data_IF_637747540726
#
_entry.id   IF_637747540726
#
_cell.length_a   1.000
_cell.length_b   1.000
_cell.length_c   1.000
_cell.angle_alpha   90.00
_cell.angle_beta   90.00
_cell.angle_gamma   90.00
#
_symmetry.space_group_name_H-M   'P 1'
#
loop_
_entity.id
_entity.type
_entity.pdbx_description
1 polymer ?
#
# COMPACT_ATOMS: atom_id res chain seq x y z
N UNK A 1 67.89 -46.71 -1.97
CA UNK A 1 66.78 -46.00 -3.05
C UNK A 1 65.66 -46.15 -2.10
N UNK A 2 65.05 -45.29 -1.49
CA UNK A 2 63.53 -45.27 -0.71
C UNK A 2 63.33 -43.90 -0.59
N UNK A 3 62.78 -43.29 -1.90
CA UNK A 3 62.30 -41.30 -1.35
C UNK A 3 61.23 -41.17 -2.68
N UNK A 4 60.32 -42.39 -2.80
CA UNK A 4 59.07 -42.07 -4.25
C UNK A 4 57.77 -41.90 -3.44
N UNK A 5 57.67 -42.69 -1.94
CA UNK A 5 56.30 -42.77 -0.81
C UNK A 5 56.50 -41.31 -0.61
N UNK A 6 57.07 -40.28 -0.17
CA UNK A 6 57.21 -39.52 0.53
C UNK A 6 56.10 -38.40 -0.42
N UNK A 7 56.55 -38.37 -1.48
CA UNK A 7 55.82 -37.35 -2.89
C UNK A 7 54.75 -37.37 -2.97
N UNK A 8 54.40 -39.04 -3.24
CA UNK A 8 53.08 -39.56 -2.93
C UNK A 8 51.75 -39.13 -2.41
N UNK A 9 52.07 -39.02 -1.15
CA UNK A 9 51.37 -38.68 0.13
C UNK A 9 51.29 -37.57 0.30
N UNK A 10 51.95 -36.50 -0.11
CA UNK A 10 51.98 -35.16 -0.01
C UNK A 10 51.03 -34.42 -1.48
N UNK A 11 51.15 -35.13 -2.07
CA UNK A 11 50.30 -34.50 -3.52
C UNK A 11 48.76 -35.20 -3.20
N UNK A 12 48.58 -36.07 -2.68
CA UNK A 12 47.13 -36.40 -2.01
C UNK A 12 47.15 -35.88 -1.35
N UNK A 13 47.71 -35.24 0.08
CA UNK A 13 46.82 -34.33 0.96
C UNK A 13 46.90 -33.03 0.73
N UNK A 14 47.58 -32.53 -0.72
CA UNK A 14 47.60 -31.51 -0.86
C UNK A 14 46.02 -31.15 -2.01
N UNK A 15 45.99 -32.60 -2.68
CA UNK A 15 44.63 -32.55 -3.33
C UNK A 15 43.15 -32.09 -2.23
N UNK A 16 43.19 -33.08 -1.56
CA UNK A 16 42.07 -33.03 -0.72
C UNK A 16 42.31 -31.99 0.24
N UNK A 17 42.98 -30.92 0.35
CA UNK A 17 43.16 -29.87 0.92
C UNK A 17 42.36 -28.53 0.13
N UNK A 18 43.14 -28.96 -1.23
CA UNK A 18 41.98 -28.15 -2.20
C UNK A 18 40.91 -28.26 -2.45
N UNK A 19 40.39 -29.68 -2.54
CA UNK A 19 39.01 -29.83 -3.10
C UNK A 19 37.85 -29.68 -1.16
N UNK A 20 39.03 -29.35 -0.03
CA UNK A 20 38.07 -28.39 0.91
C UNK A 20 37.77 -27.38 0.62
N UNK A 21 39.17 -26.29 -0.03
CA UNK A 21 39.00 -25.19 0.37
C UNK A 21 37.96 -24.73 -0.88
N UNK A 22 37.79 -25.52 -2.07
CA UNK A 22 37.27 -25.14 -3.38
C UNK A 22 35.29 -25.28 -2.79
N UNK A 23 35.63 -26.49 -2.17
CA UNK A 23 34.11 -26.21 -1.18
C UNK A 23 33.70 -25.55 -0.48
N UNK A 24 34.37 -24.69 0.69
CA UNK A 24 34.10 -23.76 1.22
C UNK A 24 33.43 -22.83 0.61
N UNK A 25 34.67 -22.13 -0.52
CA UNK A 25 34.54 -21.18 -1.36
C UNK A 25 32.28 -21.08 -1.95
N UNK A 26 32.53 -22.48 -2.52
CA UNK A 26 31.32 -22.67 -3.13
C UNK A 26 30.09 -22.59 -1.98
N UNK A 27 30.38 -22.83 -0.48
CA UNK A 27 29.20 -22.65 0.06
C UNK A 27 29.25 -21.18 0.50
N UNK A 28 29.90 -20.45 0.55
CA UNK A 28 29.85 -18.87 1.08
C UNK A 28 29.42 -18.16 -0.05
N UNK A 29 29.31 -18.59 -1.04
CA UNK A 29 28.99 -17.75 -2.68
C UNK A 29 27.56 -18.22 -2.76
N UNK A 30 27.16 -19.65 -2.17
CA UNK A 30 25.75 -20.13 -2.23
C UNK A 30 24.89 -19.31 -1.14
N UNK A 31 25.35 -19.12 0.07
CA UNK A 31 25.29 -18.31 1.03
C UNK A 31 24.68 -17.32 0.84
N UNK A 32 25.58 -16.25 0.06
CA UNK A 32 25.44 -14.85 -0.53
C UNK A 32 24.67 -14.88 -1.30
N UNK A 33 24.18 -15.60 -2.67
CA UNK A 33 23.43 -15.64 -3.26
C UNK A 33 22.05 -16.06 -2.54
N UNK A 34 21.83 -16.68 -1.52
CA UNK A 34 20.37 -16.80 -1.30
C UNK A 34 20.32 -15.79 -0.16
N UNK A 35 20.98 -15.30 0.45
CA UNK A 35 20.23 -13.82 1.37
C UNK A 35 20.08 -12.43 0.60
N UNK A 36 20.65 -12.66 -1.04
CA UNK A 36 20.40 -11.58 -1.89
C UNK A 36 18.68 -12.10 -1.97
N UNK A 37 19.01 -12.90 -2.99
CA UNK A 37 17.93 -13.99 -3.23
C UNK A 37 16.44 -13.46 -2.53
N UNK A 38 16.96 -13.79 -0.87
CA UNK A 38 15.45 -13.75 -0.09
C UNK A 38 15.41 -12.50 0.70
N UNK A 39 16.31 -11.04 0.34
CA UNK A 39 15.97 -9.55 0.56
C UNK A 39 15.38 -9.37 -0.63
N UNK A 40 15.79 -9.64 -2.26
CA UNK A 40 14.70 -9.34 -2.89
C UNK A 40 13.35 -9.44 -3.69
N UNK A 41 12.77 -10.90 -2.61
CA UNK A 41 11.85 -11.80 -2.83
C UNK A 41 11.10 -10.54 -1.70
N UNK A 42 11.05 -9.94 -0.10
CA UNK A 42 10.55 -9.13 0.62
C UNK A 42 10.16 -7.95 0.09
N UNK A 43 10.82 -7.43 -0.59
CA UNK A 43 11.21 -5.61 -1.37
C UNK A 43 9.77 -6.50 -2.42
N UNK A 44 9.87 -7.34 -3.27
CA UNK A 44 9.16 -7.37 -4.39
C UNK A 44 7.54 -7.63 -4.00
N UNK A 45 7.72 -8.25 -2.85
CA UNK A 45 5.99 -8.95 -1.97
C UNK A 45 5.94 -7.38 -1.42
N UNK A 46 6.24 -6.33 -1.01
CA UNK A 46 5.90 -5.74 -0.33
C UNK A 46 5.44 -4.03 -1.19
N UNK A 47 6.38 -4.31 -2.74
CA UNK A 47 5.85 -3.89 -4.07
C UNK A 47 4.45 -4.44 -4.54
N UNK A 48 4.55 -5.49 -4.32
CA UNK A 48 3.00 -5.95 -5.09
C UNK A 48 1.77 -5.72 -3.90
N UNK A 49 1.91 -5.67 -2.53
CA UNK A 49 1.03 -4.89 -1.46
C UNK A 49 0.86 -3.44 -1.68
N UNK A 50 1.39 -2.98 -1.84
CA UNK A 50 1.29 -1.44 -2.81
C UNK A 50 0.61 -1.36 -3.56
N UNK A 51 0.67 -2.00 -4.46
CA UNK A 51 -0.14 -1.94 -6.20
C UNK A 51 -0.94 -2.08 -5.91
N UNK A 52 -1.31 -3.54 -4.67
CA UNK A 52 -3.23 -4.27 -4.59
C UNK A 52 -3.65 -2.95 -3.95
N UNK A 53 -3.07 -2.26 -2.72
CA UNK A 53 -3.43 -1.31 -1.58
C UNK A 53 -4.13 0.06 -2.86
N UNK A 54 -3.21 0.12 -3.36
CA UNK A 54 -3.17 2.16 -4.20
C UNK A 54 -4.64 1.57 -5.15
N UNK A 55 -4.42 -0.11 -6.31
CA UNK A 55 -5.35 -0.18 -7.56
C UNK A 55 -7.31 -0.10 -6.44
N UNK A 56 -7.06 -0.96 -5.45
CA UNK A 56 -8.50 -1.12 -4.45
C UNK A 56 -8.70 0.51 -4.00
N UNK A 57 -8.02 1.35 -3.53
CA UNK A 57 -8.07 2.95 -3.15
C UNK A 57 -8.29 3.41 -4.24
N UNK A 58 -8.32 3.18 -5.59
CA UNK A 58 -8.50 4.17 -6.78
C UNK A 58 -9.88 3.89 -7.00
N UNK A 59 -10.10 2.53 -7.01
CA UNK A 59 -11.58 1.65 -7.14
C UNK A 59 -12.55 2.54 -6.13
N UNK A 60 -12.43 2.56 -4.84
CA UNK A 60 -13.15 3.34 -3.96
C UNK A 60 -13.24 4.72 -4.16
N UNK A 61 -12.46 5.09 -4.22
CA UNK A 61 -12.46 6.74 -5.06
C UNK A 61 -13.45 6.61 -5.90
N UNK A 62 -13.21 5.97 -6.83
CA UNK A 62 -14.20 6.19 -8.48
C UNK A 62 -15.83 5.83 -7.68
N UNK A 63 -15.84 5.11 -7.15
CA UNK A 63 -17.52 4.54 -5.78
C UNK A 63 -17.84 5.80 -5.33
N UNK A 64 -17.09 6.31 -4.81
CA UNK A 64 -17.23 7.54 -3.46
C UNK A 64 -17.49 8.73 -4.67
N UNK A 65 -16.61 9.05 -5.44
CA UNK A 65 -17.25 10.12 -6.72
C UNK A 65 -18.54 9.77 -7.08
N UNK A 66 -18.96 8.88 -7.84
CA UNK A 66 -20.11 8.46 -8.43
C UNK A 66 -21.30 8.74 -6.95
N UNK A 67 -21.20 7.77 -5.65
CA UNK A 67 -22.02 7.94 -4.58
C UNK A 67 -21.91 9.46 -4.47
N UNK A 68 -21.02 10.12 -4.27
CA UNK A 68 -20.95 11.71 -4.06
C UNK A 68 -21.76 12.57 -4.85
N UNK A 69 -21.86 12.64 -6.66
CA UNK A 69 -22.23 12.91 -7.46
C UNK A 69 -24.61 12.46 -7.09
N UNK A 70 -24.06 11.01 -7.13
CA UNK A 70 -25.52 10.96 -6.68
C UNK A 70 -26.28 11.53 -5.39
N UNK A 71 -25.65 11.53 -4.56
CA UNK A 71 -25.82 12.18 -3.12
C UNK A 71 -26.42 13.76 -3.69
N UNK A 72 -25.51 14.59 -4.39
CA UNK A 72 -25.72 16.08 -4.46
C UNK A 72 -27.06 16.31 -5.85
N UNK A 73 -27.34 15.28 -6.29
CA UNK A 73 -28.63 15.49 -7.18
C UNK A 73 -29.67 14.83 -5.91
N UNK A 74 -29.73 14.09 -5.95
CA UNK A 74 -31.03 13.20 -4.85
C UNK A 74 -30.93 13.97 -3.44
N UNK A 75 -30.28 14.00 -2.98
CA UNK A 75 -30.00 14.49 -1.40
C UNK A 75 -30.17 13.11 -0.25
N UNK A 76 -30.10 11.77 -0.89
CA UNK A 76 -30.79 10.91 0.05
C UNK A 76 -29.50 10.41 0.80
N UNK A 77 -30.25 10.26 2.64
CA UNK A 77 -29.77 9.58 3.81
C UNK A 77 -28.33 8.52 2.69
N UNK A 78 -28.71 7.67 2.57
CA UNK A 78 -28.22 6.24 2.09
C UNK A 78 -26.96 6.89 1.15
N UNK A 79 -27.09 7.60 0.12
CA UNK A 79 -26.17 8.24 -0.40
C UNK A 79 -24.81 8.81 0.44
N UNK A 80 -25.10 9.67 1.36
CA UNK A 80 -24.52 10.17 1.98
C UNK A 80 -24.01 9.03 2.98
N UNK A 81 -24.58 8.33 3.76
CA UNK A 81 -24.03 7.21 4.49
C UNK A 81 -22.93 6.38 3.58
N UNK A 82 -23.26 5.82 2.39
CA UNK A 82 -22.41 4.82 1.20
C UNK A 82 -21.21 5.55 1.22
N UNK A 83 -21.06 7.03 0.75
CA UNK A 83 -20.16 7.74 0.67
C UNK A 83 -19.33 8.21 1.71
N UNK A 84 -19.65 8.27 3.23
CA UNK A 84 -19.11 8.08 4.10
C UNK A 84 -18.58 6.62 4.46
N UNK A 85 -18.84 5.78 3.93
CA UNK A 85 -18.08 4.52 3.95
C UNK A 85 -17.08 4.06 3.96
N UNK A 86 -16.95 4.64 2.38
CA UNK A 86 -16.57 4.60 1.32
C UNK A 86 -14.56 5.27 2.05
N UNK A 87 -15.03 6.42 1.93
CA UNK A 87 -14.31 7.38 2.50
C UNK A 87 -12.99 7.24 3.70
N UNK A 88 -13.98 5.89 4.62
CA UNK A 88 -13.63 5.64 6.11
C UNK A 88 -12.70 4.39 5.08
N UNK A 89 -12.96 3.67 4.32
CA UNK A 89 -12.25 2.82 3.42
C UNK A 89 -10.60 2.99 3.23
N UNK A 90 -11.35 4.25 2.16
CA UNK A 90 -9.72 5.05 1.27
C UNK A 90 -9.08 5.72 2.63
N UNK A 91 -9.49 6.23 3.81
CA UNK A 91 -8.13 6.68 4.88
C UNK A 91 -7.65 5.22 5.22
N UNK A 92 -8.23 4.37 5.89
CA UNK A 92 -7.56 2.79 5.98
C UNK A 92 -6.74 2.61 5.32
N UNK A 93 -6.71 2.73 3.80
CA UNK A 93 -5.95 2.46 2.71
C UNK A 93 -4.67 3.26 2.65
N UNK A 94 -4.99 4.46 3.13
CA UNK A 94 -3.71 5.17 3.08
C UNK A 94 -3.11 5.41 4.12
N UNK A 95 -3.16 4.84 5.32
CA UNK A 95 -2.61 4.58 6.44
C UNK A 95 -1.78 3.05 6.25
N UNK A 96 -2.41 2.64 5.98
CA UNK A 96 -1.82 1.43 5.38
C UNK A 96 -0.44 1.36 4.13
N UNK A 97 -0.58 2.32 3.37
CA UNK A 97 0.24 2.74 2.69
C UNK A 97 1.39 3.34 3.00
N UNK A 98 0.65 4.41 4.30
CA UNK A 98 2.24 4.98 5.11
C UNK A 98 2.97 4.44 5.82
N UNK A 99 2.15 2.83 6.32
CA UNK A 99 3.22 2.02 7.31
C UNK A 99 4.09 1.71 6.42
N UNK A 100 3.83 1.42 5.25
CA UNK A 100 4.66 0.55 4.40
C UNK A 100 5.38 1.33 3.36
N UNK A 101 5.66 2.47 3.62
CA UNK A 101 6.19 3.99 2.91
C UNK A 101 7.72 3.78 3.47
N UNK A 102 9.00 4.12 3.13
CA UNK A 102 9.91 4.02 3.36
C UNK A 102 10.31 5.34 2.76
N UNK A 103 9.87 5.95 1.97
CA UNK A 103 10.37 7.25 1.53
C UNK A 103 9.75 8.17 2.35
N UNK A 104 10.27 9.39 2.82
CA UNK A 104 9.81 10.58 3.15
C UNK A 104 8.85 11.41 1.94
N UNK A 105 9.06 11.52 0.60
CA UNK A 105 8.55 12.14 -0.01
C UNK A 105 7.55 11.19 -0.59
N UNK A 106 6.96 10.01 -0.32
CA UNK A 106 5.91 9.04 0.14
C UNK A 106 4.84 9.37 0.48
N UNK A 107 4.91 9.30 1.85
CA UNK A 107 3.83 10.01 3.01
C UNK A 107 4.01 11.38 2.80
N UNK A 108 4.78 12.26 2.37
CA UNK A 108 4.28 14.00 1.69
C UNK A 108 3.19 14.08 1.09
N UNK A 109 2.99 13.19 0.16
CA UNK A 109 1.87 12.57 -0.88
C UNK A 109 1.09 11.95 -0.38
N UNK A 110 0.97 10.90 0.04
CA UNK A 110 -0.12 10.49 1.06
C UNK A 110 -0.73 11.76 2.04
N UNK A 111 -0.09 12.08 2.71
CA UNK A 111 -0.72 13.57 3.86
C UNK A 111 -1.53 14.39 2.46
N UNK A 112 -0.82 14.82 1.43
CA UNK A 112 -1.33 15.43 0.29
C UNK A 112 -2.57 15.14 0.04
N UNK A 113 -2.54 13.70 -0.12
CA UNK A 113 -4.19 13.46 -0.38
C UNK A 113 -5.05 13.05 0.62
N UNK A 114 -5.14 13.17 2.09
CA UNK A 114 -5.72 12.98 2.87
C UNK A 114 -6.36 14.83 3.23
N UNK A 115 -5.23 15.20 2.62
CA UNK A 115 -6.07 16.74 3.04
C UNK A 115 -6.82 17.17 2.12
N UNK A 116 -6.54 16.70 0.74
CA UNK A 116 -7.85 16.80 -0.33
C UNK A 116 -9.29 15.96 0.27
N UNK A 117 -8.89 14.90 0.77
CA UNK A 117 -10.06 14.23 0.94
C UNK A 117 -10.86 14.86 2.15
N UNK A 118 -10.09 15.02 2.74
CA UNK A 118 -10.43 16.02 3.81
C UNK A 118 -11.66 17.11 3.37
N UNK A 119 -10.82 18.01 2.80
CA UNK A 119 -11.85 19.69 2.25
C UNK A 119 -12.91 18.75 1.58
N UNK A 120 -12.81 17.77 0.55
CA UNK A 120 -14.14 17.20 0.05
C UNK A 120 -15.09 16.36 1.01
N UNK A 121 -14.73 15.95 1.66
CA UNK A 121 -15.58 15.43 3.14
C UNK A 121 -16.17 16.76 3.84
N UNK A 122 -15.48 17.87 3.63
CA UNK A 122 -16.38 18.94 4.17
C UNK A 122 -17.54 19.87 3.64
N UNK A 123 -17.00 19.34 2.19
CA UNK A 123 -17.66 20.21 1.21
C UNK A 123 -19.36 19.54 0.79
N UNK A 124 -18.81 17.70 1.64
CA UNK A 124 -20.22 17.27 1.16
C UNK A 124 -21.15 17.11 2.82
N UNK A 125 -20.56 17.17 3.29
CA UNK A 125 -21.12 17.51 4.93
C UNK A 125 -21.94 19.06 4.89
N UNK A 126 -21.51 19.88 4.38
CA UNK A 126 -21.93 21.33 4.24
C UNK A 126 -23.10 21.14 2.97
N UNK A 127 -23.25 20.67 1.89
CA UNK A 127 -23.94 20.27 0.92
C UNK A 127 -25.50 19.63 1.76
N UNK A 128 -24.91 18.48 2.52
CA UNK A 128 -26.04 17.56 3.70
C UNK A 128 -26.55 18.07 4.52
N UNK A 129 -25.99 19.45 5.26
CA UNK A 129 -26.53 20.42 6.39
C UNK A 129 -27.52 21.35 4.95
N UNK A 130 -27.06 21.94 3.98
CA UNK A 130 -27.74 22.87 3.30
C UNK A 130 -29.07 21.61 3.03
N UNK A 131 -29.20 20.85 2.26
CA UNK A 131 -30.28 19.84 1.80
C UNK A 131 -30.53 19.23 2.69
N UNK A 132 -30.39 19.18 3.95
CA UNK A 132 -31.61 18.62 5.35
C UNK A 132 -31.80 19.43 6.11
N UNK A 133 -31.26 20.08 6.63
CA UNK A 133 -31.39 21.32 7.47
C UNK A 133 -32.17 22.63 6.70
N UNK A 134 -31.88 23.05 6.07
CA UNK A 134 -32.46 24.92 5.24
C UNK A 134 -33.72 24.39 3.91
N UNK A 135 -33.55 23.23 3.25
CA UNK A 135 -34.61 23.55 2.24
C UNK A 135 -35.95 23.31 2.96
N UNK A 136 -36.01 21.88 3.82
CA UNK A 136 -37.23 21.87 4.03
C UNK A 136 -37.89 22.79 5.11
N UNK A 137 -37.25 23.77 5.98
CA UNK A 137 -38.03 25.14 6.15
C UNK A 137 -38.06 26.12 5.48
N UNK A 138 -37.63 25.96 3.79
CA UNK A 138 -38.12 27.39 3.03
C UNK A 138 -39.21 26.63 2.49
N UNK A 139 -39.53 25.33 1.93
CA UNK A 139 -41.02 25.01 1.47
C UNK A 139 -42.02 24.82 2.28
N UNK A 140 -41.97 24.08 3.80
CA UNK A 140 -43.06 24.75 4.90
C UNK A 140 -43.61 25.75 4.86
N UNK A 141 -42.47 26.54 4.94
CA UNK A 141 -43.07 28.14 5.29
C UNK A 141 -43.85 28.96 4.15
N UNK A 142 -44.16 28.07 3.23
CA UNK A 142 -45.13 28.73 1.79
C UNK A 142 -46.35 28.98 2.63
N UNK A 143 -46.91 31.13 2.85
CA UNK A 143 -48.34 30.65 3.28
C UNK A 143 -49.10 30.18 2.09
N UNK A 144 -50.13 29.46 2.58
CA UNK A 144 -51.60 28.66 1.30
C UNK A 144 -52.24 30.53 1.33
N UNK A 145 -51.89 30.81 -0.27
CA UNK A 145 -52.11 31.73 -0.60
C UNK A 145 -54.16 31.45 -0.33
N UNK A 146 -54.98 31.52 0.43
CA UNK A 146 -56.75 31.83 0.09
C UNK A 146 -57.35 32.34 -0.60
#
# INVERSE_FOLDING_TARGET
MQRPFKFTKLKLITGYILILLLGAIAIIFIYKQTIALTQKGSDEIVIQQKLFIISNTLTKLYEAENTGIAFSQTGTQKNFDTYMKLIEKIRDNMDTLKNLSISSEQNLRIDTINTLLSKRIKNLKDLYYVKNTIYPKIFTTRPSKK
#
